data_IF_820496702846
#
_entry.id   IF_820496702846
#
_cell.length_a   1.000
_cell.length_b   1.000
_cell.length_c   1.000
_cell.angle_alpha   90.00
_cell.angle_beta   90.00
_cell.angle_gamma   90.00
#
_symmetry.space_group_name_H-M   'P 1'
#
loop_
_entity.id
_entity.type
_entity.pdbx_description
1 polymer ?
#
# COMPACT_ATOMS: atom_id res chain seq x y z
N UNK A 1 -12.97 4.89 -24.28
CA UNK A 1 -11.77 5.72 -23.74
C UNK A 1 -12.14 4.47 -22.79
N UNK A 2 -10.52 4.05 -22.26
CA UNK A 2 -10.62 2.92 -21.16
C UNK A 2 -11.15 3.22 -19.93
N UNK A 3 -11.85 2.53 -19.24
CA UNK A 3 -12.13 2.60 -17.86
C UNK A 3 -11.11 2.47 -16.77
N UNK A 4 -9.95 3.41 -16.36
CA UNK A 4 -9.16 3.05 -16.07
C UNK A 4 -9.63 2.65 -14.21
N UNK A 5 -10.67 3.24 -13.29
CA UNK A 5 -11.06 3.35 -12.77
C UNK A 5 -11.02 1.76 -11.83
N UNK A 6 -11.66 1.50 -12.77
CA UNK A 6 -12.09 0.20 -12.87
C UNK A 6 -11.26 -0.99 -13.43
N UNK A 7 -10.08 -0.71 -13.88
CA UNK A 7 -8.83 -1.40 -14.08
C UNK A 7 -8.09 -1.31 -12.37
N UNK A 8 -8.33 -0.06 -11.84
CA UNK A 8 -7.54 -0.03 -10.48
C UNK A 8 -8.29 -0.83 -9.39
N UNK A 9 -9.63 -0.69 -9.80
CA UNK A 9 -10.75 -1.61 -8.75
C UNK A 9 -10.44 -3.26 -8.68
N UNK A 10 -10.35 -3.59 -9.98
CA UNK A 10 -10.16 -4.70 -10.63
C UNK A 10 -8.43 -5.51 -10.46
N UNK A 11 -7.23 -4.54 -9.98
CA UNK A 11 -6.26 -4.88 -9.48
C UNK A 11 -6.69 -4.94 -7.85
N UNK A 12 -7.07 -4.18 -7.48
CA UNK A 12 -6.99 -4.33 -5.65
C UNK A 12 -8.07 -5.24 -5.22
N UNK A 13 -9.06 -5.57 -5.98
CA UNK A 13 -9.67 -6.74 -5.65
C UNK A 13 -8.90 -7.79 -6.00
N UNK A 14 -8.36 -8.35 -6.78
CA UNK A 14 -7.23 -8.84 -7.06
C UNK A 14 -6.28 -9.18 -5.51
N UNK A 15 -5.91 -8.25 -5.62
CA UNK A 15 -4.72 -8.11 -4.44
C UNK A 15 -5.37 -8.81 -2.94
N UNK A 16 -6.49 -8.53 -2.89
CA UNK A 16 -7.10 -8.75 -1.93
C UNK A 16 -7.86 -10.00 -1.77
N UNK A 17 -7.97 -10.94 -2.76
CA UNK A 17 -8.68 -12.20 -3.07
C UNK A 17 -7.74 -13.24 -3.04
N UNK A 18 -6.76 -13.01 -3.38
CA UNK A 18 -5.65 -13.86 -3.69
C UNK A 18 -5.31 -15.28 -2.30
N UNK A 19 -5.97 -16.20 -2.52
CA UNK A 19 -6.18 -17.09 -1.53
C UNK A 19 -5.35 -17.94 -1.95
N UNK A 20 -4.60 -18.06 -2.70
CA UNK A 20 -3.31 -19.11 -3.21
C UNK A 20 -1.99 -18.98 -3.70
N UNK A 21 -0.50 -18.99 -3.17
CA UNK A 21 0.62 -18.42 -3.22
C UNK A 21 1.02 -19.42 -5.03
N UNK A 22 0.14 -20.23 -5.41
CA UNK A 22 0.44 -20.57 -6.45
C UNK A 22 -0.35 -20.25 -8.09
N UNK A 23 -1.33 -19.33 -7.75
CA UNK A 23 -2.49 -19.00 -8.81
C UNK A 23 -2.75 -17.46 -7.67
N UNK A 24 -2.16 -16.63 -8.30
CA UNK A 24 -2.14 -15.69 -7.55
C UNK A 24 -2.78 -14.17 -8.29
N UNK A 25 -3.04 -14.42 -9.64
CA UNK A 25 -3.59 -14.06 -11.14
C UNK A 25 -3.41 -12.41 -10.65
N UNK A 26 -3.23 -11.91 -10.01
CA UNK A 26 -2.60 -10.81 -10.34
C UNK A 26 -1.44 -10.19 -10.94
N UNK A 27 -0.45 -10.87 -11.16
CA UNK A 27 0.68 -10.47 -12.04
C UNK A 27 0.13 -10.53 -13.70
N UNK A 28 -0.84 -10.62 -14.20
CA UNK A 28 -1.27 -10.34 -15.22
C UNK A 28 -1.79 -8.33 -15.28
N UNK A 29 -1.31 -7.84 -14.46
CA UNK A 29 -2.28 -6.48 -14.21
C UNK A 29 -1.00 -6.19 -14.26
N UNK A 30 0.16 -6.65 -14.33
CA UNK A 30 1.78 -5.71 -14.17
C UNK A 30 2.74 -6.07 -15.33
N UNK A 31 3.46 -5.11 -15.56
CA UNK A 31 4.54 -4.91 -16.63
C UNK A 31 5.96 -6.30 -15.91
N UNK A 32 6.59 -6.44 -16.10
CA UNK A 32 7.49 -7.19 -15.87
C UNK A 32 8.77 -6.96 -15.27
N UNK A 33 8.61 -5.42 -15.70
CA UNK A 33 9.95 -4.61 -15.09
C UNK A 33 9.06 -3.10 -14.18
N UNK A 34 7.89 -3.92 -13.79
CA UNK A 34 7.09 -2.68 -12.51
C UNK A 34 8.42 -1.93 -11.75
N UNK A 35 7.80 -0.84 -11.10
CA UNK A 35 8.67 -0.50 -9.88
C UNK A 35 7.20 -0.65 -8.87
N UNK A 36 7.73 -0.71 -7.90
CA UNK A 36 6.58 -0.86 -6.59
C UNK A 36 6.95 -0.53 -5.34
N UNK A 37 6.48 0.49 -4.76
CA UNK A 37 6.83 1.13 -3.59
C UNK A 37 5.50 0.88 -2.64
N UNK A 38 5.42 -0.07 -1.83
CA UNK A 38 4.39 -0.23 -0.73
C UNK A 38 4.09 0.32 0.49
N UNK A 39 3.18 0.32 1.18
CA UNK A 39 3.48 0.78 2.85
C UNK A 39 4.13 0.42 3.89
N UNK A 40 5.03 -0.96 3.62
CA UNK A 40 5.89 -0.95 4.67
C UNK A 40 7.22 -0.70 4.23
N UNK A 41 7.89 -0.74 5.50
CA UNK A 41 9.55 -0.30 5.59
C UNK A 41 10.20 -0.86 4.46
N UNK A 42 10.05 -1.86 3.98
CA UNK A 42 10.99 -3.17 3.12
C UNK A 42 10.43 -3.16 1.75
N UNK A 43 9.23 -2.35 1.58
CA UNK A 43 8.47 -3.10 0.24
C UNK A 43 8.87 -1.98 -1.05
N UNK A 44 9.81 -1.79 -1.43
CA UNK A 44 10.63 -1.25 -2.67
C UNK A 44 11.22 -2.54 -3.56
N UNK A 45 10.07 -2.63 -4.58
CA UNK A 45 9.93 -3.76 -5.32
C UNK A 45 10.84 -3.07 -7.15
N UNK A 46 11.59 -3.71 -7.21
CA UNK A 46 12.23 -3.55 -8.97
C UNK A 46 11.58 -3.93 -9.87
N UNK A 47 10.87 -5.23 -9.91
CA UNK A 47 10.72 -5.94 -11.22
C UNK A 47 9.13 -7.46 -10.49
N UNK A 48 8.98 -7.01 -11.47
CA UNK A 48 7.60 -8.67 -10.68
C UNK A 48 7.94 -9.82 -9.76
N UNK A 49 9.46 -10.35 -10.46
CA UNK A 49 9.55 -11.12 -9.72
C UNK A 49 9.40 -11.28 -8.04
N UNK A 50 10.35 -9.96 -6.87
CA UNK A 50 11.05 -9.28 -6.47
C UNK A 50 9.05 -9.17 -5.46
N UNK A 51 8.35 -8.48 -6.25
CA UNK A 51 7.06 -8.16 -5.71
C UNK A 51 6.29 -9.52 -5.25
N UNK A 52 6.13 -10.54 -6.48
CA UNK A 52 5.32 -11.78 -6.11
C UNK A 52 6.16 -12.56 -5.11
N UNK A 53 7.47 -12.72 -5.00
CA UNK A 53 8.23 -13.36 -3.78
C UNK A 53 7.60 -12.95 -2.44
N UNK A 54 7.60 -11.52 -2.41
CA UNK A 54 6.82 -11.03 -1.23
C UNK A 54 5.76 -11.31 -1.21
N UNK A 55 5.03 -10.79 -2.05
CA UNK A 55 3.54 -10.99 -1.76
C UNK A 55 3.21 -12.21 -1.51
N UNK A 56 3.67 -13.65 -2.16
CA UNK A 56 3.64 -15.10 -1.35
C UNK A 56 3.16 -14.95 0.27
N UNK A 57 4.47 -14.27 0.79
CA UNK A 57 4.17 -14.18 2.20
C UNK A 57 2.87 -13.62 2.73
N UNK A 58 2.42 -12.48 1.93
CA UNK A 58 1.50 -11.48 2.54
C UNK A 58 0.06 -12.37 2.45
N UNK A 59 0.44 -13.08 1.11
CA UNK A 59 -0.88 -14.24 1.15
C UNK A 59 -1.13 -15.65 1.91
N UNK A 60 0.20 -16.01 2.66
CA UNK A 60 -0.04 -17.13 4.00
C UNK A 60 -0.10 -16.52 5.06
N UNK A 61 0.56 -15.33 5.94
CA UNK A 61 0.12 -14.25 6.53
C UNK A 61 -1.10 -14.21 7.17
N UNK A 62 -2.03 -13.54 6.09
CA UNK A 62 -3.56 -13.04 6.00
C UNK A 62 -4.24 -14.18 7.07
N UNK A 63 -4.42 -15.44 6.36
CA UNK A 63 -4.97 -16.63 7.30
C UNK A 63 -6.51 -15.94 6.75
N UNK A 64 -7.36 -16.01 7.73
CA UNK A 64 -8.95 -16.09 7.22
C UNK A 64 -9.84 -14.74 7.20
N UNK A 65 -8.52 -13.77 7.48
CA UNK A 65 -8.76 -12.20 7.51
C UNK A 65 -9.53 -11.50 6.11
N UNK A 66 -10.89 -11.60 6.39
CA UNK A 66 -11.38 -11.37 4.84
C UNK A 66 -11.34 -9.92 4.73
N UNK A 67 -10.65 -9.61 3.80
CA UNK A 67 -10.28 -8.10 2.95
C UNK A 67 -11.05 -7.50 2.43
N UNK A 68 -11.76 -5.89 2.54
CA UNK A 68 -12.55 -5.49 1.45
C UNK A 68 -11.62 -3.98 1.02
N UNK A 69 -12.25 -3.91 -0.13
CA UNK A 69 -12.02 -2.27 -0.65
C UNK A 69 -13.35 -1.55 -0.30
N UNK A 70 -13.13 -0.11 -0.07
CA UNK A 70 -14.21 0.43 0.06
C UNK A 70 -13.52 1.99 -0.56
N UNK A 71 -14.72 3.14 -0.94
CA UNK A 71 -14.27 4.38 -1.06
C UNK A 71 -13.18 4.70 -2.03
N UNK A 72 -13.01 4.09 -2.99
CA UNK A 72 -12.17 4.32 -3.97
C UNK A 72 -11.92 5.50 -5.00
N UNK A 73 -11.56 6.47 -4.99
CA UNK A 73 -11.26 7.66 -5.10
C UNK A 73 -10.47 7.81 -6.03
N UNK A 74 -10.43 7.95 -7.26
CA UNK A 74 -8.92 8.04 -8.18
C UNK A 74 -9.40 9.19 -9.41
N UNK A 75 -8.30 9.97 -9.63
CA UNK A 75 -8.38 11.27 -10.37
C UNK A 75 -7.12 10.47 -11.63
N UNK A 76 -7.09 10.79 -13.12
CA UNK A 76 -6.72 10.38 -14.19
C UNK A 76 -5.76 11.64 -14.97
N UNK A 77 -4.86 10.96 -15.67
CA UNK A 77 -4.17 12.52 -16.28
C UNK A 77 -3.48 11.66 -17.63
N UNK A 78 -3.86 11.32 -18.58
CA UNK A 78 -3.63 10.78 -19.87
C UNK A 78 -2.11 11.59 -20.38
N UNK A 79 -0.92 11.19 -19.78
CA UNK A 79 0.63 11.57 -20.09
C UNK A 79 0.66 11.69 -21.76
N UNK A 80 0.42 10.64 -21.98
CA UNK A 80 0.42 10.20 -23.58
C UNK A 80 -0.37 9.35 -24.20
N UNK A 81 -0.11 8.93 -25.38
CA UNK A 81 -1.03 7.61 -26.52
C UNK A 81 -0.78 6.44 -25.42
N UNK A 82 0.17 6.16 -24.73
CA UNK A 82 0.84 4.80 -24.42
C UNK A 82 0.88 4.81 -22.48
N UNK A 83 0.64 6.15 -21.94
CA UNK A 83 0.83 6.29 -20.21
C UNK A 83 -0.49 6.90 -19.84
N UNK A 84 -0.84 6.48 -19.06
CA UNK A 84 -1.66 7.26 -18.49
C UNK A 84 -1.39 7.52 -16.85
N UNK A 85 -1.38 8.08 -15.89
CA UNK A 85 -1.34 8.52 -14.42
C UNK A 85 -2.38 8.45 -13.75
N UNK A 86 -2.59 7.59 -12.76
CA UNK A 86 -3.70 7.63 -11.89
C UNK A 86 -3.44 7.48 -10.57
N UNK A 87 -4.08 8.31 -9.62
CA UNK A 87 -3.65 8.69 -8.24
C UNK A 87 -4.94 8.97 -7.46
N UNK A 88 -5.09 8.65 -6.25
CA UNK A 88 -6.05 8.46 -5.65
C UNK A 88 -6.22 7.92 -4.39
N UNK A 89 -6.91 7.58 -3.57
CA UNK A 89 -7.45 6.88 -2.17
C UNK A 89 -8.34 5.73 -2.02
N UNK A 90 -8.56 4.98 -1.37
CA UNK A 90 -9.04 3.67 -1.27
C UNK A 90 -8.60 3.30 0.53
N UNK A 91 -10.11 2.99 0.32
CA UNK A 91 -9.81 2.30 2.25
C UNK A 91 -10.07 0.65 2.04
N UNK A 92 -9.03 -0.12 2.95
CA UNK A 92 -8.87 -1.55 3.00
C UNK A 92 -9.53 -1.86 4.52
N UNK A 93 -10.41 -2.76 4.56
CA UNK A 93 -11.31 -3.39 5.84
C UNK A 93 -10.80 -4.53 5.69
N UNK A 94 -10.23 -4.66 7.14
CA UNK A 94 -10.55 -6.24 7.64
C UNK A 94 -11.68 -6.50 8.07
N UNK A 95 -12.01 -7.95 8.18
CA UNK A 95 -13.50 -8.34 8.85
C UNK A 95 -13.21 -9.24 9.29
N UNK A 96 -13.33 -9.52 10.85
CA UNK A 96 -13.93 -10.84 11.05
C UNK A 96 -14.92 -11.61 10.59
N UNK A 97 -14.70 -12.95 11.10
CA UNK A 97 -15.98 -14.02 10.41
C UNK A 97 -17.48 -13.45 10.66
N UNK A 98 -17.56 -12.77 11.80
CA UNK A 98 -18.79 -12.21 12.46
C UNK A 98 -19.52 -11.03 11.14
N UNK A 99 -18.67 -10.53 10.50
CA UNK A 99 -18.52 -8.94 9.57
C UNK A 99 -18.06 -8.17 10.19
N UNK A 100 -18.11 -8.06 11.92
CA UNK A 100 -17.58 -7.19 11.95
C UNK A 100 -15.51 -6.36 11.82
N UNK A 101 -15.75 -5.13 12.07
CA UNK A 101 -14.32 -4.91 10.95
C UNK A 101 -13.51 -4.06 12.13
N UNK A 102 -12.07 -5.64 12.00
CA UNK A 102 -10.84 -5.70 12.70
C UNK A 102 -9.50 -4.81 12.97
N UNK A 103 -9.99 -3.61 11.12
CA UNK A 103 -9.30 -2.69 11.22
C UNK A 103 -9.73 -1.94 10.03
N UNK A 104 -8.95 -0.95 9.60
CA UNK A 104 -9.77 0.30 8.42
C UNK A 104 -8.19 1.12 8.35
N UNK A 105 -7.82 0.63 7.19
CA UNK A 105 -6.94 2.26 6.99
C UNK A 105 -7.16 2.60 5.34
N UNK A 106 -6.98 3.89 5.38
CA UNK A 106 -6.63 5.03 4.55
C UNK A 106 -5.40 4.57 3.68
N UNK A 107 -5.03 3.88 2.55
CA UNK A 107 -4.42 4.26 1.60
C UNK A 107 -4.09 4.95 0.40
N UNK A 108 -3.60 6.25 -0.15
CA UNK A 108 -3.32 6.52 -0.81
C UNK A 108 -2.29 5.90 -2.34
N UNK A 109 -2.70 6.30 -3.53
CA UNK A 109 -1.89 5.44 -4.32
C UNK A 109 -1.39 6.42 -5.37
N UNK A 110 -0.19 6.07 -6.21
CA UNK A 110 0.09 6.64 -7.65
C UNK A 110 0.05 5.45 -8.47
N UNK A 111 -0.23 5.12 -9.63
CA UNK A 111 -0.29 4.00 -10.71
C UNK A 111 0.67 5.10 -12.14
N UNK A 112 1.37 4.40 -12.15
CA UNK A 112 1.54 4.53 -13.80
C UNK A 112 0.73 3.49 -14.49
N UNK A 113 0.02 3.38 -15.74
CA UNK A 113 -0.64 2.31 -16.32
C UNK A 113 0.56 2.62 -17.95
N UNK A 114 1.11 1.62 -18.52
CA UNK A 114 1.50 1.70 -19.50
C UNK A 114 0.56 0.55 -20.45
N UNK A 115 0.33 1.05 -22.12
CA UNK A 115 -0.19 0.34 -22.63
C UNK A 115 1.60 -0.89 -23.67
N UNK A 116 0.72 -1.73 -23.37
CA UNK A 116 1.94 -3.15 -24.32
C UNK A 116 0.81 -4.21 -24.80
N UNK A 117 1.71 -4.33 -25.79
CA UNK A 117 0.84 -5.92 -25.82
C UNK A 117 -0.92 -5.85 -25.86
N UNK A 118 -1.27 -4.67 -26.74
CA UNK A 118 -2.79 -4.64 -26.39
C UNK A 118 -3.92 -4.80 -25.66
N UNK A 119 -3.07 -4.28 -24.63
CA UNK A 119 -3.47 -4.13 -22.76
C UNK A 119 -2.39 -2.92 -21.81
N UNK A 120 -3.57 -2.53 -20.84
CA UNK A 120 -3.15 -1.73 -19.99
C UNK A 120 -2.62 -2.45 -18.53
N UNK A 121 -1.51 -2.00 -18.66
CA UNK A 121 -0.45 -2.96 -17.74
C UNK A 121 -0.16 -1.63 -16.31
N UNK A 122 -0.39 -1.70 -15.22
CA UNK A 122 0.86 -1.21 -14.17
C UNK A 122 2.72 -1.63 -14.47
N UNK A 123 2.96 0.08 -14.91
CA UNK A 123 4.38 0.18 -14.44
C UNK A 123 5.07 0.32 -13.56
N UNK A 124 4.35 1.47 -12.90
CA UNK A 124 4.54 2.17 -11.52
C UNK A 124 3.43 1.91 -10.70
N UNK A 125 3.55 1.22 -9.37
CA UNK A 125 2.68 1.56 -8.12
C UNK A 125 3.24 1.94 -6.92
N UNK A 126 2.76 2.99 -6.54
CA UNK A 126 3.13 3.83 -5.21
C UNK A 126 2.39 3.35 -3.96
N UNK A 127 2.07 2.73 -3.04
CA UNK A 127 1.11 3.35 -2.09
C UNK A 127 1.73 3.78 -0.87
N UNK A 128 0.81 4.43 -0.14
CA UNK A 128 1.07 4.82 1.40
C UNK A 128 0.00 5.05 1.84
N UNK A 129 0.47 5.48 3.24
CA UNK A 129 -0.90 5.33 4.09
C UNK A 129 -0.38 6.50 5.19
N UNK A 130 -1.63 7.62 5.62
CA UNK A 130 -1.53 8.63 6.26
C UNK A 130 -0.70 8.34 7.53
N UNK A 131 -0.43 8.93 8.10
CA UNK A 131 -0.05 9.07 9.59
C UNK A 131 -1.15 9.65 9.95
N UNK A 132 -1.50 8.94 10.65
CA UNK A 132 -2.55 8.83 11.77
C UNK A 132 -2.46 9.63 13.02
N UNK A 133 -1.62 10.22 13.30
CA UNK A 133 -1.18 11.09 14.44
C UNK A 133 -1.08 12.94 13.78
N UNK A 134 -0.79 12.79 12.58
CA UNK A 134 -0.85 14.03 11.77
C UNK A 134 -2.33 14.81 11.82
N UNK A 135 -2.40 15.66 12.67
CA UNK A 135 -3.36 16.85 12.65
C UNK A 135 -3.91 16.97 11.47
N UNK A 136 -4.54 17.66 11.45
CA UNK A 136 -6.12 18.49 9.96
C UNK A 136 -4.79 19.93 9.86
N UNK A 137 -4.55 19.86 8.66
CA UNK A 137 -3.63 20.97 8.23
C UNK A 137 -2.12 21.28 8.61
N UNK A 138 -1.42 20.03 9.51
CA UNK A 138 -0.08 19.90 9.46
C UNK A 138 0.30 19.64 8.19
N UNK A 139 1.30 20.60 7.27
CA UNK A 139 1.96 19.80 6.27
C UNK A 139 3.27 18.89 6.67
N UNK A 140 4.01 19.43 8.00
CA UNK A 140 5.11 18.58 8.35
C UNK A 140 4.51 17.67 9.35
N UNK A 141 5.29 16.28 9.79
CA UNK A 141 4.45 15.60 11.18
C UNK A 141 5.26 16.55 12.10
N UNK A 142 4.89 17.73 12.50
CA UNK A 142 5.09 18.09 13.97
C UNK A 142 5.04 17.49 15.06
N UNK A 143 4.18 16.89 15.26
CA UNK A 143 3.23 16.15 15.93
C UNK A 143 4.39 14.91 16.44
N UNK A 144 4.74 14.41 14.97
CA UNK A 144 5.40 13.16 15.02
C UNK A 144 6.95 13.78 16.08
N UNK A 145 7.47 14.84 15.15
CA UNK A 145 8.50 15.49 16.04
C UNK A 145 8.33 15.67 17.32
N UNK A 146 7.78 16.18 17.91
CA UNK A 146 7.20 15.92 19.06
C UNK A 146 7.47 14.66 20.40
N UNK A 147 6.22 13.73 19.63
CA UNK A 147 6.48 12.40 20.00
C UNK A 147 7.85 11.61 19.77
N UNK A 148 8.47 12.05 18.58
CA UNK A 148 10.31 11.20 19.00
C UNK A 148 11.00 12.29 19.98
N UNK A 149 10.94 13.63 20.68
CA UNK A 149 11.40 14.33 21.37
C UNK A 149 11.26 13.52 22.54
N UNK A 150 10.17 13.42 23.00
CA UNK A 150 9.50 12.83 24.28
C UNK A 150 10.17 11.19 24.04
N UNK A 151 10.13 10.54 23.30
CA UNK A 151 10.35 9.25 23.37
C UNK A 151 12.11 8.92 23.56
N UNK A 152 12.67 9.96 23.23
CA UNK A 152 14.08 9.88 22.78
C UNK A 152 14.48 10.90 24.49
N UNK A 153 13.96 11.67 25.28
CA UNK A 153 13.90 11.95 26.59
C UNK A 153 13.60 10.79 27.44
N UNK A 154 12.44 10.26 27.38
CA UNK A 154 12.35 8.97 28.17
C UNK A 154 13.25 7.98 28.28
N UNK A 155 13.87 7.36 26.95
CA UNK A 155 15.15 6.34 26.71
C UNK A 155 16.50 6.92 27.37
N UNK A 156 16.31 7.77 26.75
CA UNK A 156 17.49 8.47 27.79
C UNK A 156 17.29 8.70 29.15
N UNK A 157 16.48 8.96 29.62
CA UNK A 157 16.22 8.44 31.31
C UNK A 157 16.36 7.58 31.79
N UNK A 158 15.69 6.33 31.09
CA UNK A 158 16.02 5.23 31.39
C UNK A 158 17.49 4.63 31.04
N UNK A 159 18.47 5.26 29.71
CA UNK A 159 19.70 4.44 29.91
C UNK A 159 20.52 5.10 30.78
N UNK A 160 20.24 6.45 31.85
CA UNK A 160 21.12 7.05 32.53
C UNK A 160 20.33 6.03 33.57
N UNK A 161 19.09 5.44 34.09
CA UNK A 161 19.12 4.48 35.71
C UNK A 161 19.68 3.73 35.36
N UNK A 162 20.02 3.04 34.50
CA UNK A 162 20.98 1.81 34.16
C UNK A 162 22.28 1.58 34.18
N UNK A 163 22.99 2.70 34.11
CA UNK A 163 24.18 2.95 34.13
C UNK A 163 24.68 3.33 35.56
N UNK A 164 23.49 3.40 36.36
CA UNK A 164 23.83 3.92 37.98
C UNK A 164 23.50 2.74 38.99
N UNK A 165 23.77 1.49 38.38
CA UNK A 165 22.92 -0.03 39.03
C UNK A 165 24.36 -0.68 38.51
N UNK A 166 25.52 -0.06 37.88
CA UNK A 166 26.59 -1.30 38.06
C UNK A 166 28.46 -0.92 39.18
#
# INVERSE_FOLDING_TARGET
MDDFKKLTEQLFKMYITAESVNDLGIEKYFDENISLIGTGKHEIYRNLHEFLESFKFDVKRRGKIRIEIRNLHQEEEILNEDLVLAHGSVDFAGLFKDGSTCFKTETRFTIIYKWKNGKWLVQHLHQSTPDLEQMDGEEFPVTLGKQVEKTRQELHALGTAYYHIS
#
